data_IF_992172260303
#
_entry.id   IF_992172260303
#
_cell.length_a   1.000
_cell.length_b   1.000
_cell.length_c   1.000
_cell.angle_alpha   90.00
_cell.angle_beta   90.00
_cell.angle_gamma   90.00
#
_symmetry.space_group_name_H-M   'P 1'
#
loop_
_entity.id
_entity.type
_entity.pdbx_description
1 polymer ?
#
# COMPACT_ATOMS: atom_id res chain seq x y z
N UNK A 1 -3.03 5.78 20.80
CA UNK A 1 -1.97 7.59 20.23
C UNK A 1 -0.77 6.36 19.17
N UNK A 2 0.01 7.18 18.55
CA UNK A 2 0.87 6.67 17.49
C UNK A 2 1.89 6.37 18.19
N UNK A 3 2.27 6.07 19.73
CA UNK A 3 2.97 5.51 20.30
C UNK A 3 2.33 4.49 21.03
N UNK A 4 1.09 4.15 21.02
CA UNK A 4 0.19 2.96 21.61
C UNK A 4 1.00 1.51 21.37
N UNK A 5 1.09 0.54 22.51
CA UNK A 5 1.59 -0.54 21.30
C UNK A 5 0.99 -1.46 20.30
N UNK A 6 -0.39 -0.98 20.30
CA UNK A 6 -1.49 -1.37 19.37
C UNK A 6 -1.11 -0.77 17.83
N UNK A 7 -0.48 0.29 18.01
CA UNK A 7 -0.09 0.92 16.82
C UNK A 7 1.06 0.58 16.04
N UNK A 8 2.51 0.38 17.40
CA UNK A 8 3.60 -0.13 16.72
C UNK A 8 3.18 -1.55 16.58
N UNK A 9 2.52 -2.71 16.86
CA UNK A 9 1.85 -3.94 16.64
C UNK A 9 1.42 -4.12 15.34
N UNK A 10 0.66 -3.06 14.78
CA UNK A 10 0.01 -3.16 13.70
C UNK A 10 0.90 -2.44 12.51
N UNK A 11 1.51 -1.79 12.80
CA UNK A 11 3.10 -1.29 11.87
C UNK A 11 3.85 -2.23 11.45
N UNK A 12 4.43 -2.52 12.50
CA UNK A 12 5.40 -4.00 12.40
C UNK A 12 4.81 -5.11 11.97
N UNK A 13 3.50 -5.03 11.16
CA UNK A 13 2.63 -6.35 10.29
C UNK A 13 2.50 -5.62 8.95
N UNK A 14 2.85 -4.30 8.64
CA UNK A 14 3.13 -4.16 7.62
C UNK A 14 4.18 -4.80 6.75
N UNK A 15 4.20 -5.07 5.82
CA UNK A 15 5.72 -5.70 4.90
C UNK A 15 6.81 -5.03 4.90
N UNK A 16 5.96 -3.55 4.67
CA UNK A 16 7.05 -2.07 4.41
C UNK A 16 7.56 -1.43 5.68
N UNK A 17 6.79 -1.82 6.77
CA UNK A 17 6.95 -1.57 8.37
C UNK A 17 6.76 -0.61 8.22
N UNK A 18 5.72 0.50 7.83
CA UNK A 18 5.49 1.99 7.96
C UNK A 18 3.78 1.77 7.74
N UNK A 19 3.40 3.01 8.14
CA UNK A 19 1.66 3.24 7.35
C UNK A 19 1.75 3.88 6.32
N UNK A 20 1.04 3.94 5.44
CA UNK A 20 1.00 4.23 4.29
C UNK A 20 0.42 6.12 4.64
N UNK A 21 0.80 6.44 3.41
CA UNK A 21 0.62 8.09 3.33
C UNK A 21 -0.20 8.61 2.28
N UNK A 22 -0.75 9.93 2.15
CA UNK A 22 -1.76 10.20 1.20
C UNK A 22 -0.74 10.21 -0.65
N UNK A 23 0.37 10.76 -0.27
CA UNK A 23 1.06 10.68 -1.11
C UNK A 23 1.57 8.79 -1.67
N UNK A 24 1.46 7.94 -1.36
CA UNK A 24 1.63 7.03 -1.68
C UNK A 24 0.34 6.27 -2.55
N UNK A 25 -0.58 6.90 -2.42
CA UNK A 25 -1.80 6.62 -3.26
C UNK A 25 -2.00 7.66 -4.25
N UNK A 26 -1.41 8.91 -4.16
CA UNK A 26 -1.24 10.06 -5.03
C UNK A 26 -0.63 9.32 -6.23
N UNK A 27 0.80 8.81 -6.28
CA UNK A 27 1.53 8.21 -6.84
C UNK A 27 1.13 6.58 -7.52
N UNK A 28 0.23 6.22 -6.83
CA UNK A 28 -0.80 4.61 -7.61
C UNK A 28 -1.38 5.40 -8.51
N UNK A 29 -2.27 6.21 -8.19
CA UNK A 29 -3.31 7.02 -8.92
C UNK A 29 -2.32 7.74 -10.27
N UNK A 30 -0.80 8.39 -10.47
CA UNK A 30 -0.01 9.37 -10.98
C UNK A 30 0.43 8.10 -11.79
N UNK A 31 0.81 6.72 -11.62
CA UNK A 31 0.80 5.55 -12.49
C UNK A 31 -0.21 5.50 -13.47
N UNK A 32 -1.36 5.67 -13.12
CA UNK A 32 -2.32 4.81 -14.06
C UNK A 32 -2.55 6.61 -15.10
N UNK A 33 -2.52 7.80 -14.75
CA UNK A 33 -2.41 8.62 -15.70
C UNK A 33 -0.95 8.78 -16.61
N UNK A 34 -0.34 8.20 -16.20
CA UNK A 34 1.11 8.19 -17.18
C UNK A 34 0.62 7.57 -18.92
N UNK A 35 0.99 8.29 -19.57
CA UNK A 35 1.28 7.87 -20.67
C UNK A 35 1.78 6.40 -21.48
N UNK A 36 2.62 5.88 -20.59
CA UNK A 36 3.50 4.78 -20.52
C UNK A 36 2.80 4.09 -19.78
N UNK A 37 1.95 3.91 -19.08
CA UNK A 37 0.30 3.35 -18.77
C UNK A 37 -1.00 2.64 -19.53
N UNK A 38 -0.36 3.41 -20.99
CA UNK A 38 -2.06 3.21 -21.91
C UNK A 38 -2.23 1.97 -22.24
N UNK A 39 -1.77 0.82 -22.28
CA UNK A 39 -1.86 -0.30 -22.35
C UNK A 39 -2.60 -1.11 -21.25
N UNK A 40 -2.68 -0.98 -20.12
CA UNK A 40 -2.98 -1.05 -18.20
C UNK A 40 -4.55 -0.74 -18.49
N UNK A 41 -5.17 -1.58 -18.25
CA UNK A 41 -7.08 -1.59 -18.01
C UNK A 41 -7.31 -2.31 -17.76
N UNK A 42 -8.58 -2.45 -16.95
CA UNK A 42 -9.72 -3.29 -15.70
C UNK A 42 -8.36 -3.79 -14.94
N UNK A 43 -7.60 -3.28 -14.06
CA UNK A 43 -6.51 -4.06 -13.28
C UNK A 43 -6.84 -3.16 -12.11
N UNK A 44 -6.91 -3.87 -10.56
CA UNK A 44 -6.71 -3.82 -9.40
C UNK A 44 -5.32 -3.16 -9.27
N UNK A 45 -4.85 -2.46 -7.75
CA UNK A 45 -3.73 -2.10 -7.81
C UNK A 45 -3.87 -1.94 -6.78
N UNK A 46 -3.03 -2.48 -6.05
CA UNK A 46 -3.52 -2.98 -4.57
C UNK A 46 -2.06 -1.91 -3.51
N UNK A 47 -2.36 -0.67 -3.06
CA UNK A 47 -1.21 0.14 -2.30
C UNK A 47 -1.91 0.33 -0.72
N UNK A 48 -0.83 -0.82 -0.47
CA UNK A 48 -1.28 -1.63 0.69
C UNK A 48 0.12 -1.76 1.37
N UNK A 49 1.03 -1.34 1.00
CA UNK A 49 2.48 -1.80 2.12
C UNK A 49 2.76 -3.23 1.95
N UNK A 50 2.04 -3.86 1.41
CA UNK A 50 1.87 -5.25 1.33
C UNK A 50 0.76 -6.31 2.10
N UNK A 51 0.58 -5.67 2.74
CA UNK A 51 -0.59 -6.67 4.05
C UNK A 51 -1.82 -7.53 3.16
N UNK A 52 -2.05 -7.32 1.85
CA UNK A 52 -3.12 -8.29 1.48
C UNK A 52 -2.06 -9.28 0.68
N UNK A 53 -0.63 -8.94 0.47
CA UNK A 53 -0.34 -10.22 0.22
C UNK A 53 0.37 -11.25 1.40
N UNK A 54 0.57 -10.41 2.27
CA UNK A 54 1.20 -11.29 3.69
C UNK A 54 0.20 -11.83 4.20
N UNK A 55 -0.89 -12.00 4.31
CA UNK A 55 -2.47 -12.78 4.26
C UNK A 55 -2.23 -14.48 3.63
N UNK A 56 -1.86 -14.39 2.37
CA UNK A 56 -1.77 -15.38 1.77
C UNK A 56 -0.92 -16.36 2.11
N UNK A 57 0.05 -16.50 3.09
CA UNK A 57 1.06 -17.52 3.33
C UNK A 57 1.04 -17.11 4.70
N UNK A 58 -0.39 -16.71 5.37
CA UNK A 58 -0.17 -16.68 6.79
C UNK A 58 -1.78 -17.84 7.74
#
# INVERSE_FOLDING_TARGET
GKDSPAYNAYRDRIPVQRFGTVDDIAHGVSFFMDVRSSFVTGQVLYICGGVTIGRANA
#
